data_IF_693271522627
#
_entry.id   IF_693271522627
#
_cell.length_a   1.000
_cell.length_b   1.000
_cell.length_c   1.000
_cell.angle_alpha   90.00
_cell.angle_beta   90.00
_cell.angle_gamma   90.00
#
_symmetry.space_group_name_H-M   'P 1'
#
loop_
_entity.id
_entity.type
_entity.pdbx_description
1 polymer ?
#
# COMPACT_ATOMS: atom_id res chain seq x y z
N UNK A 1 -19.44 30.39 -34.58
CA UNK A 1 -20.40 29.58 -33.59
C UNK A 1 -20.21 30.00 -32.08
N UNK A 2 -20.89 30.54 -31.17
CA UNK A 2 -20.50 30.99 -29.75
C UNK A 2 -20.78 29.66 -29.15
N UNK A 3 -20.01 28.84 -28.77
CA UNK A 3 -20.56 27.60 -27.80
C UNK A 3 -21.34 27.76 -26.83
N UNK A 4 -22.69 27.61 -26.95
CA UNK A 4 -23.76 27.81 -25.84
C UNK A 4 -23.12 26.44 -24.98
N UNK A 5 -23.50 26.97 -23.25
CA UNK A 5 -22.96 26.09 -22.51
C UNK A 5 -24.11 24.86 -22.15
N UNK A 6 -23.79 24.11 -22.00
CA UNK A 6 -24.58 22.92 -21.93
C UNK A 6 -25.03 22.81 -20.56
N UNK A 7 -24.29 23.55 -19.59
CA UNK A 7 -25.11 23.68 -18.69
C UNK A 7 -24.67 24.98 -17.70
N UNK A 8 -26.17 25.81 -17.25
CA UNK A 8 -26.18 26.80 -16.45
C UNK A 8 -25.84 26.13 -15.33
N UNK A 9 -25.00 25.93 -14.50
CA UNK A 9 -25.10 25.86 -13.06
C UNK A 9 -25.40 26.83 -12.29
N UNK A 10 -26.51 26.76 -11.43
CA UNK A 10 -26.21 27.85 -9.98
C UNK A 10 -25.34 28.01 -9.43
N UNK A 11 -24.52 29.36 -8.78
CA UNK A 11 -23.43 29.35 -7.93
C UNK A 11 -23.64 28.55 -6.86
N UNK A 12 -24.77 27.78 -6.32
CA UNK A 12 -24.89 26.71 -5.29
C UNK A 12 -24.06 25.84 -5.34
N UNK A 13 -24.59 25.37 -7.03
CA UNK A 13 -24.28 23.79 -7.07
C UNK A 13 -22.80 23.97 -7.67
N UNK A 14 -22.38 25.15 -8.58
CA UNK A 14 -21.26 25.20 -8.44
C UNK A 14 -20.08 25.05 -7.78
N UNK A 15 -20.52 25.55 -6.27
CA UNK A 15 -19.79 25.87 -5.22
C UNK A 15 -19.99 24.20 -3.84
N UNK A 16 -20.97 23.43 -4.70
CA UNK A 16 -20.88 21.91 -3.99
C UNK A 16 -20.10 21.03 -5.07
N UNK A 17 -20.08 20.77 -6.53
CA UNK A 17 -19.13 20.37 -7.10
C UNK A 17 -18.20 20.68 -6.99
N UNK A 18 -17.25 21.90 -6.38
CA UNK A 18 -16.04 22.24 -6.13
C UNK A 18 -15.46 21.94 -4.94
N UNK A 19 -16.53 21.77 -3.65
CA UNK A 19 -16.34 20.80 -2.40
C UNK A 19 -16.27 19.44 -2.72
N UNK A 20 -17.00 18.80 -3.39
CA UNK A 20 -16.97 17.17 -3.71
C UNK A 20 -15.86 17.08 -4.43
N UNK A 21 -14.92 17.94 -5.31
CA UNK A 21 -13.91 17.69 -6.17
C UNK A 21 -12.77 17.49 -4.91
N UNK A 22 -12.80 18.67 -4.31
CA UNK A 22 -11.74 18.92 -3.20
C UNK A 22 -11.63 17.55 -2.32
N UNK A 23 -12.56 17.24 -1.79
CA UNK A 23 -13.44 16.37 -1.29
C UNK A 23 -12.30 14.42 -2.06
N UNK A 24 -12.76 14.72 -2.90
CA UNK A 24 -12.03 13.52 -3.66
C UNK A 24 -10.76 13.63 -3.69
N UNK A 25 -10.04 14.77 -3.93
CA UNK A 25 -9.01 15.46 -4.32
C UNK A 25 -7.90 14.57 -3.00
N UNK A 26 -8.77 14.93 -2.02
CA UNK A 26 -8.00 14.75 -0.51
C UNK A 26 -8.42 13.00 -0.63
N UNK A 27 -9.31 12.92 -0.56
CA UNK A 27 -9.57 11.42 -0.58
C UNK A 27 -8.52 10.54 -1.34
N UNK A 28 -8.30 10.42 -2.66
CA UNK A 28 -6.94 10.24 -3.18
C UNK A 28 -5.89 10.52 -3.03
N UNK A 29 -5.39 11.87 -2.24
CA UNK A 29 -4.31 11.87 -1.84
C UNK A 29 -3.89 10.84 -0.59
N UNK A 30 -5.03 10.50 -0.03
CA UNK A 30 -4.63 10.00 1.35
C UNK A 30 -4.13 8.31 1.02
N UNK A 31 -5.14 7.93 -0.07
CA UNK A 31 -5.36 6.42 -0.76
C UNK A 31 -3.66 6.10 -1.14
N UNK A 32 -3.15 7.53 -1.80
CA UNK A 32 -1.66 7.46 -2.39
C UNK A 32 -0.76 7.21 -1.30
N UNK A 33 -0.62 7.75 -0.30
CA UNK A 33 0.07 7.72 0.98
C UNK A 33 0.08 6.27 1.74
N UNK A 34 -1.30 5.65 1.79
CA UNK A 34 -1.21 4.49 2.30
C UNK A 34 -1.06 3.78 1.67
N UNK A 35 -0.71 3.47 0.18
CA UNK A 35 -0.33 2.39 -0.64
C UNK A 35 1.23 2.91 -0.78
N UNK A 36 1.91 4.47 -0.47
CA UNK A 36 2.83 4.35 -0.53
C UNK A 36 3.90 3.46 0.17
N UNK A 37 2.78 3.69 1.89
CA UNK A 37 3.31 3.53 3.10
C UNK A 37 3.21 1.71 2.51
N UNK A 38 2.43 0.98 2.13
CA UNK A 38 2.50 -0.57 2.21
C UNK A 38 3.24 -0.89 1.47
N UNK A 39 3.68 -0.66 0.36
CA UNK A 39 4.44 -0.35 -0.76
C UNK A 39 5.85 -0.66 0.04
N UNK A 40 6.16 0.73 0.64
CA UNK A 40 7.30 0.76 1.51
C UNK A 40 7.83 -0.65 2.52
N UNK A 41 6.68 -0.67 3.43
CA UNK A 41 6.56 -1.78 4.35
C UNK A 41 6.92 -3.13 3.42
N UNK A 42 6.52 -3.28 2.66
CA UNK A 42 6.66 -4.59 1.88
C UNK A 42 7.94 -4.97 0.99
N UNK A 43 8.67 -3.33 0.58
CA UNK A 43 10.08 -3.57 0.03
C UNK A 43 11.09 -4.00 1.26
N UNK A 44 10.85 -3.24 2.94
CA UNK A 44 11.79 -3.59 3.47
C UNK A 44 11.70 -5.07 4.45
N UNK A 45 10.48 -5.39 4.30
CA UNK A 45 9.91 -7.21 4.78
C UNK A 45 10.91 -7.70 3.60
N UNK A 46 10.89 -7.43 2.11
CA UNK A 46 11.36 -8.40 1.44
C UNK A 46 12.93 -8.36 0.96
N UNK A 47 13.59 -6.63 1.86
CA UNK A 47 15.10 -6.82 2.00
C UNK A 47 15.19 -7.46 3.15
N UNK A 48 14.66 -7.51 4.21
CA UNK A 48 15.17 -8.18 5.84
C UNK A 48 14.79 -9.56 5.51
N UNK A 49 13.94 -10.50 4.85
CA UNK A 49 14.67 -11.62 4.19
C UNK A 49 15.50 -12.22 3.43
N UNK A 50 15.49 -11.48 2.11
CA UNK A 50 17.48 -11.46 2.06
C UNK A 50 18.19 -10.93 2.99
N UNK A 51 18.33 -10.12 3.65
CA UNK A 51 19.27 -10.25 4.43
C UNK A 51 19.21 -11.25 5.61
N UNK A 52 18.53 -11.92 6.05
CA UNK A 52 18.04 -13.39 6.91
C UNK A 52 18.69 -14.46 5.87
N UNK A 53 19.00 -14.50 4.75
CA UNK A 53 18.88 -15.73 3.68
C UNK A 53 20.15 -15.68 3.71
N UNK A 54 20.87 -14.30 2.95
CA UNK A 54 22.38 -14.25 3.36
C UNK A 54 23.19 -14.56 4.11
N UNK A 55 22.71 -14.20 5.61
CA UNK A 55 22.87 -14.54 7.10
C UNK A 55 22.92 -16.19 7.10
N UNK A 56 21.72 -16.78 6.82
CA UNK A 56 22.01 -18.37 6.93
C UNK A 56 23.18 -19.02 6.90
N UNK A 57 23.40 -17.93 5.34
CA UNK A 57 24.81 -18.76 4.99
C UNK A 57 26.47 -18.64 5.67
N UNK A 58 26.29 -17.64 6.78
CA UNK A 58 27.40 -17.09 7.85
C UNK A 58 27.31 -18.26 8.84
N UNK A 59 26.17 -18.33 9.15
CA UNK A 59 25.90 -19.29 10.61
C UNK A 59 26.14 -20.21 10.64
N UNK A 60 27.21 -20.40 11.87
CA UNK A 60 27.60 -21.86 12.13
C UNK A 60 26.55 -23.01 12.64
N UNK A 61 26.70 -23.71 12.83
CA UNK A 61 25.82 -25.27 13.18
C UNK A 61 24.57 -25.20 11.61
N UNK A 62 24.20 -26.56 11.31
CA UNK A 62 23.55 -26.99 10.26
C UNK A 62 22.43 -26.81 10.16
N UNK A 63 21.72 -27.05 11.36
CA UNK A 63 20.36 -26.48 11.80
C UNK A 63 19.67 -25.21 12.40
N UNK A 64 20.82 -24.62 12.69
CA UNK A 64 20.39 -23.55 12.96
C UNK A 64 20.45 -22.21 11.65
N UNK A 65 21.45 -22.60 10.96
CA UNK A 65 21.97 -22.02 9.53
C UNK A 65 20.56 -22.10 8.64
N UNK A 66 19.89 -23.85 8.32
CA UNK A 66 19.26 -23.98 7.96
C UNK A 66 17.67 -23.12 8.68
N UNK A 67 17.52 -23.47 9.71
CA UNK A 67 16.47 -22.36 10.26
C UNK A 67 16.42 -21.00 9.81
N UNK A 68 17.48 -19.95 9.82
CA UNK A 68 17.92 -18.90 9.23
C UNK A 68 17.35 -18.74 7.72
N UNK A 69 17.70 -18.94 7.22
CA UNK A 69 17.56 -19.18 5.34
C UNK A 69 16.43 -19.08 5.15
N UNK A 70 15.29 -20.52 6.12
CA UNK A 70 14.07 -20.70 5.49
C UNK A 70 13.18 -19.81 6.39
N UNK A 71 13.76 -19.31 7.25
CA UNK A 71 12.80 -18.02 8.35
C UNK A 71 13.21 -16.63 7.03
N UNK A 72 14.18 -16.83 6.70
CA UNK A 72 14.27 -15.55 5.32
C UNK A 72 13.36 -15.54 4.26
N UNK A 73 13.68 -17.04 4.08
CA UNK A 73 12.42 -17.04 2.16
C UNK A 73 11.35 -16.72 2.87
N UNK A 74 10.44 -17.05 4.19
CA UNK A 74 9.57 -16.82 4.36
C UNK A 74 8.86 -14.84 4.69
N UNK A 75 10.31 -14.51 5.22
CA UNK A 75 9.63 -13.12 5.52
C UNK A 75 9.86 -12.16 4.34
N UNK A 76 10.90 -13.08 3.06
CA UNK A 76 11.16 -12.38 2.01
C UNK A 76 9.68 -12.32 0.97
N UNK A 77 9.38 -13.49 0.70
CA UNK A 77 8.23 -14.04 0.05
C UNK A 77 6.65 -13.67 0.76
N UNK A 78 6.41 -13.92 1.69
CA UNK A 78 4.80 -14.30 2.77
C UNK A 78 5.08 -13.21 3.34
N UNK A 79 6.01 -11.79 4.16
CA UNK A 79 5.71 -10.56 4.40
C UNK A 79 5.22 -9.59 4.21
N UNK A 80 5.33 -9.65 2.74
CA UNK A 80 4.60 -8.44 1.92
C UNK A 80 3.33 -9.07 1.34
N UNK A 81 3.05 -10.49 1.35
CA UNK A 81 1.93 -10.70 1.12
C UNK A 81 0.90 -10.70 2.45
N UNK A 82 1.38 -11.18 3.55
CA UNK A 82 0.70 -10.92 4.40
C UNK A 82 -0.16 -9.18 5.27
N UNK A 83 1.22 -8.23 4.87
CA UNK A 83 1.35 -6.85 5.23
C UNK A 83 0.06 -6.37 4.43
N UNK A 84 0.02 -6.48 2.78
CA UNK A 84 -1.16 -6.15 2.38
C UNK A 84 -2.19 -7.14 2.55
N UNK A 85 -2.61 -8.56 2.47
CA UNK A 85 -3.59 -8.77 3.23
C UNK A 85 -4.23 -8.20 4.74
N UNK A 86 -3.14 -8.24 5.40
CA UNK A 86 -3.86 -6.88 6.68
C UNK A 86 -4.48 -5.46 6.21
N UNK A 87 -3.97 -5.15 5.52
CA UNK A 87 -4.39 -3.56 5.24
C UNK A 87 -5.55 -3.35 4.45
N UNK A 88 -5.73 -5.08 4.11
CA UNK A 88 -7.12 -4.93 3.16
C UNK A 88 -8.48 -5.91 3.98
N UNK A 89 -7.11 -6.64 5.34
CA UNK A 89 -8.38 -7.23 5.30
C UNK A 89 -9.64 -6.47 6.42
N UNK A 90 -9.63 -5.09 6.87
CA UNK A 90 -10.32 -4.46 7.75
C UNK A 90 -11.52 -3.91 6.65
N UNK A 91 -11.16 -3.72 5.11
CA UNK A 91 -11.48 -2.74 4.24
C UNK A 91 -12.73 -3.78 3.37
N UNK A 92 -14.11 -4.44 4.33
CA UNK A 92 -15.28 -5.00 4.22
C UNK A 92 -16.44 -4.18 4.87
N UNK A 93 -15.89 -3.22 5.33
CA UNK A 93 -16.58 -2.06 6.00
C UNK A 93 -16.87 -1.02 5.11
N UNK A 94 -17.25 -0.92 3.84
CA UNK A 94 -17.92 0.17 3.38
C UNK A 94 -19.19 0.46 3.11
N UNK A 95 -19.71 1.75 3.26
CA UNK A 95 -20.98 1.88 4.12
C UNK A 95 -22.16 1.32 4.34
#
# INVERSE_FOLDING_TARGET
>A
MRARPLLELSEERAAQELRRALAAAQDRHRDRIHQRRLLAAGAVEFVAGWVLIAFGFHVRGRDLGRTVFLTGIMVAYLGPVWTWLLAHWHGREGP
#
